data_IF_902145550658
#
_entry.id   IF_902145550658
#
_cell.length_a   1.000
_cell.length_b   1.000
_cell.length_c   1.000
_cell.angle_alpha   90.00
_cell.angle_beta   90.00
_cell.angle_gamma   90.00
#
_symmetry.space_group_name_H-M   'P 1'
#
loop_
_entity.id
_entity.type
_entity.pdbx_description
1 polymer ?
#
# COMPACT_ATOMS: atom_id res chain seq x y z
N UNK A 1 10.86 18.93 0.38
CA UNK A 1 12.27 17.67 -0.32
C UNK A 1 12.07 16.28 -0.15
N UNK A 2 12.25 16.57 1.54
CA UNK A 2 12.60 14.84 1.73
C UNK A 2 10.96 14.10 1.69
N UNK A 3 9.99 14.94 2.93
CA UNK A 3 8.45 14.17 3.31
C UNK A 3 8.05 13.54 1.60
N UNK A 4 7.66 15.10 0.66
CA UNK A 4 7.78 14.64 -0.87
C UNK A 4 7.90 13.47 -1.39
N UNK A 5 9.78 12.64 -1.06
CA UNK A 5 10.63 11.75 -1.57
C UNK A 5 9.95 10.51 -0.88
N UNK A 6 9.59 10.58 0.32
CA UNK A 6 8.88 9.54 1.40
C UNK A 6 7.26 9.10 1.15
N UNK A 7 6.84 10.42 0.56
CA UNK A 7 5.38 10.53 0.39
C UNK A 7 5.68 9.23 -1.07
N UNK A 8 6.41 9.92 -2.16
CA UNK A 8 6.30 8.97 -3.39
C UNK A 8 6.58 8.03 -2.88
N UNK A 9 7.69 7.67 -2.02
CA UNK A 9 8.27 6.25 -1.85
C UNK A 9 7.29 5.08 -0.43
N UNK A 10 5.85 6.12 -0.09
CA UNK A 10 5.26 5.17 0.09
C UNK A 10 3.93 4.77 -0.83
N UNK A 11 3.74 5.69 -1.52
CA UNK A 11 2.90 5.25 -2.76
C UNK A 11 2.98 3.96 -3.50
N UNK A 12 4.48 4.42 -3.90
CA UNK A 12 5.21 2.48 -4.26
C UNK A 12 5.08 1.52 -3.94
N UNK A 13 5.48 1.72 -2.45
CA UNK A 13 5.57 0.40 -1.57
C UNK A 13 3.46 0.06 -1.17
N UNK A 14 2.81 0.89 -1.54
CA UNK A 14 1.33 0.80 -1.60
C UNK A 14 0.77 0.04 -3.03
N UNK A 15 1.26 0.77 -3.88
CA UNK A 15 1.51 -0.30 -5.55
C UNK A 15 1.72 -1.82 -5.24
N UNK A 16 3.26 -1.68 -4.61
CA UNK A 16 3.73 -3.38 -4.71
C UNK A 16 3.31 -4.51 -3.51
N UNK A 17 2.50 -3.57 -2.73
CA UNK A 17 1.44 -4.41 -1.89
C UNK A 17 0.45 -4.92 -2.45
N UNK A 18 -0.70 -3.64 -3.10
CA UNK A 18 -2.07 -4.34 -3.51
C UNK A 18 -1.33 -5.42 -4.78
N UNK A 19 0.06 -5.44 -6.02
CA UNK A 19 0.12 -6.33 -6.46
C UNK A 19 0.72 -7.62 -5.71
N UNK A 20 1.19 -7.42 -4.97
CA UNK A 20 1.27 -9.13 -3.96
C UNK A 20 0.09 -9.41 -3.59
N UNK A 21 -0.88 -8.66 -3.24
CA UNK A 21 -1.94 -8.92 -2.52
C UNK A 21 -3.25 -9.78 -3.89
N UNK A 22 -2.84 -9.28 -5.10
CA UNK A 22 -3.58 -9.67 -6.69
C UNK A 22 -3.25 -10.86 -6.82
N UNK A 23 -1.87 -10.91 -7.03
CA UNK A 23 -0.90 -11.85 -7.08
C UNK A 23 -1.46 -13.19 -6.11
N UNK A 24 -1.17 -13.03 -4.94
CA UNK A 24 -1.67 -13.33 -3.80
C UNK A 24 -3.07 -14.31 -4.25
N UNK A 25 -3.89 -13.63 -4.49
CA UNK A 25 -5.20 -13.70 -4.87
C UNK A 25 -5.36 -15.52 -5.94
N UNK A 26 -4.54 -15.60 -6.82
CA UNK A 26 -4.86 -16.60 -7.84
C UNK A 26 -3.91 -17.35 -7.54
N UNK A 27 -3.52 -18.22 -6.40
CA UNK A 27 -2.80 -18.79 -5.53
C UNK A 27 -4.58 -19.99 -5.11
N UNK A 28 -4.38 -21.28 -5.35
CA UNK A 28 -5.77 -21.67 -4.64
C UNK A 28 -5.85 -22.22 -3.72
N UNK A 29 -4.28 -22.67 -2.87
CA UNK A 29 -4.26 -23.51 -1.91
C UNK A 29 -3.57 -22.19 -0.73
N UNK A 30 -4.66 -21.56 -0.19
CA UNK A 30 -3.81 -20.58 0.52
C UNK A 30 -4.29 -20.57 2.26
N UNK A 31 -5.56 -21.79 2.08
CA UNK A 31 -6.28 -22.31 3.26
C UNK A 31 -6.79 -21.31 4.34
N UNK A 32 -6.59 -20.79 5.87
CA UNK A 32 -7.36 -20.21 6.68
C UNK A 32 -6.15 -18.81 6.73
N UNK A 33 -5.17 -18.93 5.66
CA UNK A 33 -3.97 -17.67 5.60
C UNK A 33 -4.66 -16.42 4.80
N UNK A 34 -5.62 -16.86 3.46
CA UNK A 34 -6.46 -15.93 2.82
C UNK A 34 -6.70 -14.65 3.20
N UNK A 35 -7.55 -14.95 4.38
CA UNK A 35 -7.79 -13.47 5.12
C UNK A 35 -7.16 -12.84 5.56
N UNK A 36 -6.37 -13.08 6.08
CA UNK A 36 -5.15 -12.61 6.45
C UNK A 36 -4.44 -11.67 5.52
N UNK A 37 -3.90 -12.61 4.34
CA UNK A 37 -2.95 -11.88 3.50
C UNK A 37 -4.14 -11.07 2.31
N UNK A 38 -5.41 -11.19 2.38
CA UNK A 38 -6.28 -10.23 2.02
C UNK A 38 -6.58 -8.45 2.98
N UNK A 39 -7.12 -8.93 4.25
CA UNK A 39 -7.28 -8.11 5.14
C UNK A 39 -6.02 -7.62 5.56
N UNK A 40 -5.16 -7.94 5.68
CA UNK A 40 -3.72 -7.29 6.13
C UNK A 40 -2.64 -6.27 5.04
N UNK A 41 -3.20 -7.19 3.63
CA UNK A 41 -2.50 -6.97 2.65
C UNK A 41 -3.34 -5.21 1.79
N UNK A 42 -4.67 -5.61 2.49
CA UNK A 42 -4.97 -4.61 1.38
C UNK A 42 -5.41 -3.09 2.29
N UNK A 43 -5.32 -4.24 3.83
CA UNK A 43 -5.08 -2.39 4.45
C UNK A 43 -4.09 -1.43 4.67
N UNK A 44 -3.15 -2.52 4.84
CA UNK A 44 -1.49 -1.99 4.58
C UNK A 44 -1.42 -0.85 3.44
N UNK A 45 -1.59 -1.57 2.35
CA UNK A 45 -1.85 -0.77 1.06
C UNK A 45 -2.76 0.35 0.94
N UNK A 46 -3.58 0.34 1.43
CA UNK A 46 -4.73 1.77 1.90
C UNK A 46 -3.72 2.94 2.91
N UNK A 47 -3.08 2.35 4.06
CA UNK A 47 -2.76 3.17 5.08
C UNK A 47 -1.45 3.78 4.15
N UNK A 48 -0.42 2.93 3.58
CA UNK A 48 0.29 3.67 2.83
C UNK A 48 0.15 4.25 2.00
N UNK A 49 -0.72 4.64 1.36
CA UNK A 49 -1.15 5.03 0.16
C UNK A 49 -1.56 6.34 0.63
N UNK A 50 -2.64 6.87 1.42
CA UNK A 50 -3.11 7.89 2.54
C UNK A 50 -2.22 8.49 2.87
N UNK A 51 -0.98 7.54 3.93
CA UNK A 51 -0.22 8.54 3.67
C UNK A 51 1.00 9.11 2.98
N UNK A 52 1.16 8.24 2.56
CA UNK A 52 1.81 8.78 1.06
C UNK A 52 1.52 10.01 0.37
N UNK A 53 0.03 9.96 0.04
CA UNK A 53 -0.90 11.30 -0.28
C UNK A 53 -0.61 12.48 0.89
N UNK A 54 -0.73 12.16 1.86
CA UNK A 54 -1.05 13.34 3.12
C UNK A 54 0.31 14.33 2.79
N UNK A 55 1.57 13.08 2.88
CA UNK A 55 2.92 13.79 2.87
C UNK A 55 3.09 14.73 1.36
N UNK A 56 2.42 13.96 0.14
CA UNK A 56 2.74 14.96 -1.18
C UNK A 56 2.04 16.20 -0.81
N UNK A 57 0.67 16.21 -1.06
CA UNK A 57 -0.35 17.02 -0.73
C UNK A 57 0.23 17.92 -0.02
N UNK A 58 0.94 18.03 1.29
CA UNK A 58 1.57 19.67 2.09
C UNK A 58 2.35 20.24 1.69
N UNK A 59 2.63 20.01 0.33
CA UNK A 59 3.76 20.44 -0.59
C UNK A 59 2.86 21.12 -1.66
N UNK A 60 1.30 21.13 -2.02
CA UNK A 60 0.77 21.98 -3.10
C UNK A 60 0.04 23.36 -2.13
N UNK A 61 0.25 22.98 -0.74
CA UNK A 61 -0.20 24.02 0.05
C UNK A 61 0.73 25.30 0.51
N UNK A 62 2.08 25.22 0.06
CA UNK A 62 3.10 25.89 0.31
C UNK A 62 3.87 26.38 -1.38
#
# INVERSE_FOLDING_TARGET
>A
MWEEKLGNYLIDISKYIFTGVVIASLFKDMGDNKWLIYGLGFTSALLALILGLILTNKKKEQ
#
